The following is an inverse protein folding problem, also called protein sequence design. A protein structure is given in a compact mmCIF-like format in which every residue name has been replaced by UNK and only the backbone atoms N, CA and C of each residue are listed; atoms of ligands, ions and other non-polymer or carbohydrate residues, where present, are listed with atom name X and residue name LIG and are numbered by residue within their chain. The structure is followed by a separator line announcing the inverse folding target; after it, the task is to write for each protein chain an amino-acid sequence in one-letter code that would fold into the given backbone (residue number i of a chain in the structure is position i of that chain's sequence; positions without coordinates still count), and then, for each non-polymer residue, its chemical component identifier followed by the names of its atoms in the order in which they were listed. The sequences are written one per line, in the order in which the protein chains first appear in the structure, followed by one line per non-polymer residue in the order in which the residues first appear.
data_IF_437301098942
#
_entry.id   IF_437301098942
#
_cell.length_a   1.000
_cell.length_b   1.000
_cell.length_c   1.000
_cell.angle_alpha   90.00
_cell.angle_beta   90.00
_cell.angle_gamma   90.00
#
_symmetry.space_group_name_H-M   'P 1'
#
loop_
_entity.id
_entity.type
_entity.pdbx_description
1 polymer ?
#
# COMPACT_ATOMS: atom_id res chain seq x y z
N UNK A 1 -17.96 10.52 9.54
CA UNK A 1 -16.42 10.44 10.01
C UNK A 1 -16.74 8.75 10.04
N UNK A 2 -16.53 7.93 8.90
CA UNK A 2 -16.66 6.58 9.02
C UNK A 2 -15.40 5.88 9.99
N UNK A 3 -16.17 3.97 9.96
CA UNK A 3 -15.50 3.65 11.35
C UNK A 3 -13.94 2.93 11.01
N UNK A 4 -13.37 3.68 9.69
CA UNK A 4 -12.32 3.80 9.33
C UNK A 4 -10.73 3.50 10.00
N UNK A 5 -10.53 4.27 11.20
CA UNK A 5 -10.06 3.76 12.23
C UNK A 5 -9.99 2.94 13.33
N UNK A 6 -11.22 2.16 12.99
CA UNK A 6 -11.07 0.33 13.55
C UNK A 6 -10.48 -0.56 12.94
N UNK A 7 -10.44 -0.55 11.68
CA UNK A 7 -9.89 -1.72 10.69
C UNK A 7 -8.83 -1.67 11.12
N UNK A 8 -7.84 -2.91 10.97
CA UNK A 8 -6.78 -3.95 11.18
C UNK A 8 -6.18 -4.36 10.34
N UNK A 9 -7.14 -4.98 9.42
CA UNK A 9 -6.50 -5.49 7.95
C UNK A 9 -7.25 -4.34 6.72
N UNK A 10 -6.29 -4.47 5.65
CA UNK A 10 -6.60 -4.21 4.22
C UNK A 10 -6.10 -5.31 3.53
N UNK A 11 -7.08 -6.07 3.22
CA UNK A 11 -6.79 -7.87 2.46
C UNK A 11 -7.93 -7.89 0.99
N UNK A 12 -7.95 -8.79 0.64
CA UNK A 12 -8.96 -9.46 -0.26
C UNK A 12 -10.43 -8.78 -0.05
N UNK A 13 -10.88 -9.14 1.15
CA UNK A 13 -12.17 -9.03 1.94
C UNK A 13 -12.59 -7.22 1.34
N UNK A 14 -11.53 -6.46 1.29
CA UNK A 14 -11.86 -5.22 1.14
C UNK A 14 -12.31 -4.57 -0.22
N UNK A 15 -12.12 -5.75 -1.45
CA UNK A 15 -12.71 -5.60 -2.61
C UNK A 15 -13.56 -5.89 -2.81
N UNK A 16 -14.42 -6.43 -2.42
CA UNK A 16 -15.87 -6.83 -2.71
C UNK A 16 -15.88 -7.56 -3.89
N UNK A 17 -14.88 -8.60 -4.05
CA UNK A 17 -15.11 -9.65 -5.35
C UNK A 17 -15.58 -10.73 -4.98
N UNK A 18 -16.90 -10.68 -5.44
CA UNK A 18 -17.24 -12.52 -5.21
C UNK A 18 -16.60 -13.33 -6.41
N UNK A 19 -15.68 -14.62 -5.50
CA UNK A 19 -14.72 -15.60 -5.77
C UNK A 19 -15.90 -16.02 -6.67
N UNK A 20 -15.69 -15.80 -8.24
CA UNK A 20 -16.46 -16.68 -8.95
C UNK A 20 -14.82 -16.88 -9.68
N UNK A 21 -14.26 -17.92 -8.80
CA UNK A 21 -12.72 -18.81 -8.55
C UNK A 21 -13.27 -19.92 -9.67
N UNK A 22 -13.21 -19.50 -11.13
CA UNK A 22 -12.22 -20.34 -12.51
C UNK A 22 -10.86 -20.63 -12.06
N UNK A 23 -10.59 -21.74 -12.14
CA UNK A 23 -9.20 -21.90 -11.85
C UNK A 23 -8.18 -21.99 -12.78
N UNK A 24 -8.43 -20.87 -14.00
CA UNK A 24 -7.86 -20.89 -15.48
C UNK A 24 -7.94 -19.10 -16.00
N UNK A 25 -8.36 -18.58 -15.03
CA UNK A 25 -8.45 -16.61 -15.22
C UNK A 25 -7.06 -16.49 -14.60
N UNK A 26 -6.56 -15.70 -15.29
CA UNK A 26 -5.50 -14.78 -14.93
C UNK A 26 -5.43 -13.60 -14.57
N UNK A 27 -4.87 -13.20 -12.95
CA UNK A 27 -5.08 -11.67 -13.04
C UNK A 27 -6.11 -11.00 -12.43
N UNK A 28 -6.71 -11.35 -10.89
CA UNK A 28 -7.97 -10.28 -10.28
C UNK A 28 -7.09 -8.96 -10.25
N UNK A 29 -7.97 -8.43 -11.11
CA UNK A 29 -8.03 -7.16 -11.15
C UNK A 29 -8.83 -5.78 -10.35
N UNK A 30 -9.03 -5.55 -9.42
CA UNK A 30 -10.25 -4.70 -8.48
C UNK A 30 -10.42 -3.61 -8.88
N UNK A 31 -9.31 -3.09 -9.33
CA UNK A 31 -9.05 -1.58 -9.55
C UNK A 31 -8.09 -1.21 -11.07
N UNK A 32 -8.74 -1.42 -11.81
CA UNK A 32 -7.86 -1.21 -12.94
C UNK A 32 -7.13 -0.27 -13.43
N UNK A 33 -8.24 1.31 -13.27
CA UNK A 33 -8.30 2.62 -13.60
C UNK A 33 -7.71 3.19 -12.29
N UNK A 34 -7.91 2.43 -10.86
CA UNK A 34 -7.04 3.47 -9.90
C UNK A 34 -5.98 3.85 -9.95
N UNK A 35 -5.23 5.17 -10.12
CA UNK A 35 -4.40 5.80 -9.86
C UNK A 35 -3.45 6.39 -8.72
N UNK A 36 -4.62 6.18 -8.13
CA UNK A 36 -4.20 7.56 -6.20
C UNK A 36 -4.91 6.85 -5.23
N UNK A 37 -4.35 6.24 -4.59
CA UNK A 37 -4.36 5.80 -3.14
C UNK A 37 -4.23 6.18 -1.96
N UNK A 38 -5.12 6.66 -0.99
CA UNK A 38 -5.15 7.15 0.13
C UNK A 38 -5.73 6.49 1.06
N UNK A 39 -4.49 5.87 2.60
CA UNK A 39 -5.15 5.91 3.73
C UNK A 39 -4.96 6.65 4.18
N UNK A 40 -5.93 7.52 5.02
CA UNK A 40 -5.71 8.29 6.35
C UNK A 40 -6.30 7.91 7.51
N UNK A 41 -5.39 8.25 9.00
CA UNK A 41 -6.29 8.13 10.12
C UNK A 41 -6.84 6.45 10.19
N UNK A 42 -6.16 5.85 10.20
CA UNK A 42 -6.31 4.18 10.21
C UNK A 42 -5.37 3.30 11.02
N UNK A 43 -5.93 3.93 12.02
CA UNK A 43 -4.82 4.10 13.59
C UNK A 43 -4.60 2.48 14.07
N UNK A 44 -5.71 1.54 13.81
CA UNK A 44 -5.62 0.20 14.15
C UNK A 44 -4.99 -0.61 13.08
N UNK A 45 -4.89 -0.20 11.81
CA UNK A 45 -4.16 -0.93 10.65
C UNK A 45 -2.91 -1.55 10.87
N UNK A 46 -3.11 -2.89 10.84
CA UNK A 46 -1.58 -3.72 11.05
C UNK A 46 -1.22 -4.07 9.90
N UNK A 47 -1.92 -5.20 9.24
CA UNK A 47 -1.99 -5.70 8.19
C UNK A 47 -2.15 -4.96 6.44
N UNK A 48 -1.67 -5.13 5.63
CA UNK A 48 -1.90 -4.61 4.41
C UNK A 48 -1.21 -5.63 3.25
N UNK A 49 -2.21 -6.77 3.03
CA UNK A 49 -2.08 -7.74 2.25
C UNK A 49 -3.08 -7.99 1.02
N UNK A 50 -2.80 -8.30 0.05
CA UNK A 50 -3.81 -9.02 -1.02
C UNK A 50 -4.10 -10.39 -1.32
N UNK A 51 -2.67 -10.91 -1.07
CA UNK A 51 -2.01 -12.52 -0.57
C UNK A 51 -1.70 -12.78 -2.07
N UNK A 52 -1.01 -13.38 -2.15
CA UNK A 52 -0.55 -14.24 -3.21
C UNK A 52 -1.12 -15.53 -3.48
N UNK A 53 -1.71 -15.89 -4.42
CA UNK A 53 -2.29 -17.51 -4.67
C UNK A 53 -1.41 -18.29 -5.46
N UNK A 54 0.02 -18.42 -4.93
CA UNK A 54 1.04 -19.23 -5.46
C UNK A 54 2.13 -18.00 -6.06
N UNK A 55 2.32 -18.77 -7.31
CA UNK A 55 3.54 -17.94 -7.85
C UNK A 55 3.62 -16.81 -8.49
N UNK A 56 1.92 -16.26 -8.32
CA UNK A 56 0.95 -15.48 -9.45
C UNK A 56 0.90 -14.17 -8.20
N UNK A 57 1.71 -13.18 -8.60
CA UNK A 57 1.29 -11.73 -7.70
C UNK A 57 0.37 -11.16 -8.19
N UNK A 58 -0.87 -11.32 -7.65
CA UNK A 58 -2.17 -10.67 -7.56
C UNK A 58 -2.13 -9.04 -7.92
N UNK A 59 -1.95 -8.67 -9.05
CA UNK A 59 -1.47 -7.17 -9.31
C UNK A 59 -3.44 -6.17 -9.22
N UNK A 60 -3.65 -5.56 -7.93
CA UNK A 60 -4.81 -5.60 -7.95
C UNK A 60 -4.79 -4.12 -8.08
N UNK A 61 -4.30 -3.34 -8.55
CA UNK A 61 -4.36 -1.87 -8.70
C UNK A 61 -2.66 -1.43 -9.41
N UNK A 62 -2.98 -2.12 -10.77
CA UNK A 62 -1.57 -2.13 -11.92
C UNK A 62 -1.41 -0.91 -12.50
N UNK A 63 -2.28 0.60 -12.65
CA UNK A 63 -2.03 1.93 -12.97
C UNK A 63 -2.00 2.69 -11.60
N UNK A 64 -1.48 2.19 -10.53
CA UNK A 64 -1.05 2.91 -9.15
C UNK A 64 0.22 3.96 -9.41
N UNK A 65 -0.45 4.90 -9.40
CA UNK A 65 0.48 6.18 -9.72
C UNK A 65 1.05 6.89 -8.85
N UNK A 66 0.29 7.15 -7.67
CA UNK A 66 0.70 7.88 -6.36
C UNK A 66 -0.07 7.37 -5.07
N UNK A 67 0.72 7.43 -4.26
CA UNK A 67 0.00 6.15 -3.06
C UNK A 67 0.68 7.06 -1.77
N UNK A 68 -0.85 7.30 -0.81
CA UNK A 68 -0.25 8.28 -0.09
C UNK A 68 -0.89 7.33 1.37
N UNK A 69 0.16 7.39 2.44
CA UNK A 69 -0.42 6.61 3.78
C UNK A 69 -0.17 7.68 4.93
N UNK A 70 -1.22 7.83 5.69
CA UNK A 70 -0.88 9.59 6.71
C UNK A 70 -1.54 8.64 8.01
N UNK A 71 -1.07 8.89 9.39
CA UNK A 71 -1.42 9.08 10.52
C UNK A 71 -1.58 7.03 10.79
N UNK A 72 -0.86 6.61 9.85
CA UNK A 72 -1.43 4.98 9.68
C UNK A 72 -0.10 4.43 11.00
N UNK A 73 -0.36 4.31 11.87
CA UNK A 73 1.03 4.34 13.06
C UNK A 73 1.24 3.05 13.26
N UNK A 74 0.22 1.97 13.26
CA UNK A 74 0.08 0.74 13.39
C UNK A 74 0.41 -0.40 11.91
N UNK A 75 0.69 0.19 11.19
CA UNK A 75 1.18 -0.70 9.44
C UNK A 75 2.53 -1.00 9.39
N UNK A 76 2.56 -2.51 9.65
CA UNK A 76 3.90 -3.10 9.69
C UNK A 76 4.58 -3.09 8.46
N UNK A 77 4.03 -3.18 7.13
CA UNK A 77 5.13 -3.40 6.12
C UNK A 77 3.63 -2.74 4.85
N UNK A 78 4.39 -2.91 3.47
CA UNK A 78 4.05 -2.36 2.35
C UNK A 78 3.93 -4.06 1.61
N UNK A 79 2.74 -3.94 1.25
CA UNK A 79 2.77 -5.43 -0.01
C UNK A 79 3.69 -5.95 -0.94
N UNK A 80 3.88 -6.69 -1.58
CA UNK A 80 5.14 -6.85 -2.16
C UNK A 80 4.78 -6.42 -3.44
N UNK A 81 3.50 -6.68 -4.53
CA UNK A 81 3.08 -5.79 -5.27
C UNK A 81 3.39 -4.20 -5.42
N UNK A 82 3.34 -3.64 -4.43
CA UNK A 82 3.63 -2.07 -4.62
C UNK A 82 5.54 -1.99 -4.49
N UNK A 83 5.85 -2.92 -3.11
CA UNK A 83 7.14 -2.54 -3.74
C UNK A 83 8.19 -3.06 -4.62
N UNK A 84 7.03 -3.83 -5.63
CA UNK A 84 8.05 -4.29 -7.08
C UNK A 84 7.31 -3.50 -8.26
N UNK A 85 6.68 -2.23 -7.99
CA UNK A 85 5.52 -1.59 -9.13
C UNK A 85 6.50 -0.66 -9.55
N UNK A 86 6.38 -0.36 -10.87
CA UNK A 86 6.76 0.58 -11.62
C UNK A 86 6.25 1.81 -12.91
N UNK A 87 4.99 1.69 -12.03
CA UNK A 87 3.78 2.46 -12.25
C UNK A 87 4.28 3.83 -11.61
N UNK A 88 4.34 3.30 -10.20
CA UNK A 88 4.30 4.28 -9.10
C UNK A 88 5.43 5.58 -9.14
N UNK A 89 4.66 6.86 -9.06
CA UNK A 89 5.89 8.07 -9.35
C UNK A 89 5.53 8.80 -7.98
N UNK A 90 4.57 8.59 -7.43
CA UNK A 90 4.81 9.26 -6.22
C UNK A 90 3.93 8.60 -4.72
N UNK A 91 5.18 8.66 -3.94
CA UNK A 91 4.57 7.81 -2.47
C UNK A 91 4.62 8.86 -0.97
N UNK A 92 4.04 8.85 -0.40
CA UNK A 92 3.93 9.36 0.63
C UNK A 92 3.54 8.80 1.98
N UNK A 93 4.48 9.18 2.87
CA UNK A 93 3.82 7.98 3.93
C UNK A 93 4.31 9.52 5.30
N UNK A 94 3.11 9.56 5.76
CA UNK A 94 3.24 10.94 6.91
C UNK A 94 2.35 9.97 8.21
N UNK A 95 3.39 10.33 8.81
CA UNK A 95 3.21 10.01 10.21
C UNK A 95 2.78 8.50 10.52
N UNK A 96 3.49 7.90 10.00
CA UNK A 96 3.56 6.37 9.83
C UNK A 96 4.80 5.49 10.93
N UNK A 97 5.06 5.85 12.02
CA UNK A 97 6.17 5.23 12.78
C UNK A 97 7.00 3.57 12.78
N UNK A 98 6.16 2.84 11.94
CA UNK A 98 6.33 1.62 12.44
C UNK A 98 7.28 1.51 10.56
N UNK A 99 6.27 2.08 9.29
CA UNK A 99 6.34 1.59 7.93
C UNK A 99 7.35 3.00 7.49
N UNK A 100 7.38 4.12 8.33
CA UNK A 100 8.65 5.56 8.18
C UNK A 100 10.11 4.45 9.12
N UNK A 101 10.13 3.55 9.33
CA UNK A 101 11.77 3.28 9.76
C UNK A 101 11.69 2.01 8.53
N UNK A 102 11.10 1.32 8.41
CA UNK A 102 11.06 0.17 7.35
C UNK A 102 11.53 1.25 5.63
N UNK A 103 11.04 2.44 5.65
CA UNK A 103 11.14 3.24 4.29
C UNK A 103 12.63 3.55 4.02
N UNK A 104 13.02 4.06 5.44
CA UNK A 104 14.74 4.37 5.49
C UNK A 104 15.45 3.07 6.04
N UNK A 105 15.15 1.87 6.36
CA UNK A 105 16.01 0.54 6.13
C UNK A 105 15.66 -0.13 4.70
N UNK A 106 15.25 -0.87 4.87
CA UNK A 106 14.03 -2.51 4.13
C UNK A 106 13.93 -1.65 2.47
N UNK A 107 13.34 -0.38 3.03
CA UNK A 107 12.88 -0.14 1.39
C UNK A 107 13.39 0.42 0.86
N UNK A 108 14.39 1.21 1.26
CA UNK A 108 15.40 1.89 0.53
C UNK A 108 15.60 1.76 -0.85
N UNK A 109 15.94 0.87 -1.33
CA UNK A 109 16.35 0.46 -2.96
C UNK A 109 14.43 1.13 -3.32
N UNK A 110 13.90 0.77 -3.33
CA UNK A 110 12.51 0.82 -3.54
C UNK A 110 11.68 2.68 -3.55
N UNK A 111 12.04 2.89 -2.84
CA UNK A 111 12.21 4.59 -2.55
C UNK A 111 12.82 4.92 -3.25
N UNK A 112 14.40 4.99 -3.57
CA UNK A 112 14.93 5.82 -4.12
C UNK A 112 14.52 5.50 -5.80
N UNK A 113 13.95 4.78 -6.28
CA UNK A 113 13.38 4.21 -7.99
C UNK A 113 12.15 5.32 -7.68
N UNK A 114 11.13 5.71 -6.63
CA UNK A 114 9.97 6.58 -6.99
C UNK A 114 10.54 8.21 -7.23
N UNK A 115 10.74 8.70 -8.25
CA UNK A 115 10.56 10.10 -8.87
C UNK A 115 10.49 11.10 -7.45
N UNK A 116 9.43 10.73 -7.33
CA UNK A 116 8.45 11.50 -5.79
C UNK A 116 7.91 10.93 -4.80
N UNK A 117 9.10 10.92 -3.88
CA UNK A 117 9.04 10.18 -2.72
C UNK A 117 8.88 11.23 -1.13
N UNK A 118 8.30 10.98 -0.31
CA UNK A 118 7.92 11.45 1.31
C UNK A 118 8.26 10.81 1.99
N UNK A 119 8.99 10.25 2.88
CA UNK A 119 8.71 9.54 4.62
C UNK A 119 8.93 10.87 5.62
N UNK A 120 7.72 11.25 5.99
CA UNK A 120 8.08 11.95 7.21
C UNK A 120 7.13 11.67 8.83
N UNK A 121 7.96 11.83 9.83
CA UNK A 121 7.36 11.41 11.14
C UNK A 121 7.02 12.81 11.56
N UNK A 122 5.99 12.70 13.25
CA UNK A 122 5.65 14.36 13.44
C UNK A 122 7.33 14.83 13.76
N UNK A 123 7.05 16.28 13.51
CA UNK A 123 8.28 16.87 14.36
C UNK A 123 9.71 17.08 13.25
N UNK A 124 9.53 16.09 11.66
CA UNK A 124 10.43 16.10 11.05
C UNK A 124 10.56 15.80 9.36
N UNK A 125 10.52 17.26 8.64
CA UNK A 125 10.60 17.14 7.16
C UNK A 125 11.84 16.72 6.91
N UNK A 126 11.36 15.47 6.08
CA UNK A 126 13.05 14.81 5.59
C UNK A 126 12.42 14.76 3.99
N UNK A 127 12.86 15.65 2.97
CA UNK A 127 13.15 15.22 1.46
C UNK A 127 14.06 14.29 1.07
N UNK A 128 13.78 12.72 0.70
CA UNK A 128 14.79 12.07 0.68
C UNK A 128 15.04 12.36 -0.74
#
# INVERSE_FOLDING_TARGET
MGLMWKVKKVGVEFLGIETSLSPSSSSVFAFPNLKTLAFNGMYKWEEWDFGSRGQEDITIIPRLSSLTIASCSKLKMLPNYILQSTTLQELKILNCSIISKRCKEDYQPFINRIPHSIVSDWGVELRL
#
